data_IF_455724677293
#
_entry.id   IF_455724677293
#
_cell.length_a   1.000
_cell.length_b   1.000
_cell.length_c   1.000
_cell.angle_alpha   90.00
_cell.angle_beta   90.00
_cell.angle_gamma   90.00
#
_symmetry.space_group_name_H-M   'P 1'
#
loop_
_entity.id
_entity.type
_entity.pdbx_description
1 polymer ?
#
# COMPACT_ATOMS: atom_id res chain seq x y z
N UNK A 1 1.39 3.01 -21.81
CA UNK A 1 1.16 1.99 -21.10
C UNK A 1 0.73 2.08 -19.78
N UNK A 2 -0.48 1.88 -19.23
CA UNK A 2 -1.28 2.31 -18.04
C UNK A 2 -0.37 2.04 -16.62
N UNK A 3 0.73 1.05 -17.22
CA UNK A 3 1.58 0.38 -16.25
C UNK A 3 2.85 1.19 -15.21
N UNK A 4 3.09 2.92 -16.40
CA UNK A 4 4.53 3.52 -15.57
C UNK A 4 4.01 4.75 -16.03
N UNK A 5 4.84 6.04 -15.05
CA UNK A 5 4.36 7.27 -14.88
C UNK A 5 5.13 8.05 -16.06
N UNK A 6 4.85 9.38 -16.04
CA UNK A 6 5.22 9.87 -17.41
C UNK A 6 6.89 9.59 -17.15
N UNK A 7 7.84 9.59 -15.99
CA UNK A 7 9.34 9.98 -15.62
C UNK A 7 9.47 8.16 -16.30
N UNK A 8 8.83 7.39 -15.91
CA UNK A 8 9.30 5.95 -16.37
C UNK A 8 8.69 5.81 -17.97
N UNK A 9 8.64 6.42 -18.87
CA UNK A 9 8.66 6.20 -20.03
C UNK A 9 9.76 5.59 -21.07
N UNK A 10 10.72 6.24 -20.67
CA UNK A 10 11.82 5.35 -21.31
C UNK A 10 12.53 3.78 -20.55
N UNK A 11 12.09 3.62 -19.73
CA UNK A 11 12.01 2.50 -19.08
C UNK A 11 11.12 1.35 -20.10
N UNK A 12 9.78 2.12 -20.07
CA UNK A 12 8.90 1.36 -20.58
C UNK A 12 9.08 0.72 -21.92
N UNK A 13 9.58 2.28 -22.77
CA UNK A 13 9.98 1.89 -24.52
C UNK A 13 11.15 0.42 -24.18
N UNK A 14 12.00 0.54 -23.36
CA UNK A 14 12.72 -0.54 -23.14
C UNK A 14 12.42 -1.71 -23.09
N UNK A 15 11.40 -1.89 -22.58
CA UNK A 15 10.79 -3.15 -22.00
C UNK A 15 10.01 -3.73 -22.90
N UNK A 16 9.37 -2.61 -23.79
CA UNK A 16 8.46 -2.83 -24.90
C UNK A 16 9.44 -3.71 -25.75
N UNK A 17 10.49 -3.10 -26.42
CA UNK A 17 11.54 -3.24 -27.14
C UNK A 17 12.14 -5.04 -26.85
N UNK A 18 12.16 -5.55 -25.28
CA UNK A 18 12.83 -6.43 -24.77
C UNK A 18 11.66 -7.26 -25.51
N UNK A 19 10.31 -6.94 -24.82
CA UNK A 19 9.01 -8.05 -25.29
C UNK A 19 8.57 -8.83 -26.63
N UNK A 20 9.31 -7.24 -27.87
CA UNK A 20 9.04 -7.60 -29.15
C UNK A 20 10.56 -8.28 -29.41
N UNK A 21 11.47 -8.69 -28.89
CA UNK A 21 12.85 -9.12 -29.18
C UNK A 21 12.21 -10.61 -28.82
N UNK A 22 12.32 -10.96 -27.86
CA UNK A 22 11.66 -12.20 -26.88
C UNK A 22 10.27 -13.10 -27.87
N UNK A 23 9.07 -12.42 -28.52
CA UNK A 23 8.48 -12.34 -29.32
C UNK A 23 9.06 -12.91 -30.42
N UNK A 24 9.61 -12.58 -31.21
CA UNK A 24 10.20 -12.79 -32.29
C UNK A 24 11.28 -13.76 -32.59
N UNK A 25 12.44 -13.67 -31.06
CA UNK A 25 13.24 -14.92 -30.92
C UNK A 25 12.72 -16.55 -30.53
N UNK A 26 11.25 -16.33 -30.17
CA UNK A 26 10.41 -17.80 -30.01
C UNK A 26 9.83 -18.51 -31.01
N UNK A 27 9.36 -17.33 -31.92
CA UNK A 27 9.15 -17.85 -33.71
C UNK A 27 10.17 -18.03 -34.61
N UNK A 28 11.53 -17.91 -34.47
CA UNK A 28 12.62 -18.00 -35.75
C UNK A 28 13.48 -18.34 -34.65
N UNK A 29 14.18 -19.23 -35.28
CA UNK A 29 15.57 -19.58 -34.76
C UNK A 29 16.60 -18.99 -34.70
N UNK A 30 16.68 -17.57 -34.05
CA UNK A 30 17.49 -16.55 -34.00
C UNK A 30 17.77 -16.25 -32.34
N UNK A 31 18.95 -16.88 -32.45
CA UNK A 31 19.60 -16.46 -31.17
C UNK A 31 19.85 -15.23 -30.96
N UNK A 32 18.60 -14.01 -30.09
CA UNK A 32 18.95 -12.83 -29.99
C UNK A 32 19.02 -12.65 -28.30
N UNK A 33 19.69 -13.69 -27.79
CA UNK A 33 19.52 -13.81 -26.52
C UNK A 33 20.97 -12.91 -25.68
N UNK A 34 21.66 -12.35 -26.55
CA UNK A 34 22.35 -11.53 -26.50
C UNK A 34 22.54 -9.85 -26.27
N UNK A 35 21.42 -9.69 -27.28
CA UNK A 35 20.63 -8.02 -26.92
C UNK A 35 19.86 -7.79 -26.30
N UNK A 36 18.98 -8.92 -25.99
CA UNK A 36 18.15 -8.74 -25.06
C UNK A 36 18.94 -8.57 -23.72
N UNK A 37 19.64 -9.59 -22.92
CA UNK A 37 20.59 -9.18 -22.30
C UNK A 37 21.17 -7.83 -21.85
N UNK A 38 21.76 -7.57 -22.79
CA UNK A 38 22.33 -5.79 -23.02
C UNK A 38 21.25 -4.96 -23.25
N UNK A 39 20.00 -5.30 -23.12
CA UNK A 39 18.71 -4.09 -22.86
C UNK A 39 18.05 -4.45 -21.70
N UNK A 40 18.30 -5.63 -20.96
CA UNK A 40 17.64 -5.55 -19.60
C UNK A 40 19.01 -4.81 -18.74
N UNK A 41 19.90 -5.17 -18.81
CA UNK A 41 20.85 -4.61 -18.37
C UNK A 41 20.98 -2.44 -18.39
N UNK A 42 20.70 -2.51 -19.33
CA UNK A 42 20.41 -1.06 -19.83
C UNK A 42 18.94 -0.45 -19.23
N UNK A 43 18.05 -1.41 -19.18
CA UNK A 43 16.87 -1.05 -18.33
C UNK A 43 17.28 -0.82 -17.07
N UNK A 44 17.61 -2.06 -16.10
CA UNK A 44 18.33 -2.03 -15.03
C UNK A 44 19.22 -0.68 -14.46
N UNK A 45 20.31 -0.24 -15.43
CA UNK A 45 20.38 0.99 -14.80
C UNK A 45 20.23 1.95 -15.25
N UNK A 46 19.55 2.09 -15.96
CA UNK A 46 18.49 3.04 -16.33
C UNK A 46 17.16 3.37 -15.29
N UNK A 47 17.13 2.26 -14.80
CA UNK A 47 15.70 2.23 -13.72
C UNK A 47 16.40 2.86 -12.58
N UNK A 48 17.82 2.48 -12.21
CA UNK A 48 18.43 2.80 -10.63
C UNK A 48 18.68 4.46 -11.32
N UNK A 49 19.11 4.70 -12.16
CA UNK A 49 19.09 5.84 -12.37
C UNK A 49 18.11 7.23 -12.46
N UNK A 50 17.17 6.78 -12.66
CA UNK A 50 15.49 7.61 -12.71
C UNK A 50 15.57 7.60 -10.88
N UNK A 51 15.23 6.37 -10.54
CA UNK A 51 15.06 6.26 -9.65
C UNK A 51 16.23 6.72 -8.36
N UNK A 52 17.19 7.18 -8.30
CA UNK A 52 18.04 7.72 -7.66
C UNK A 52 18.07 8.81 -7.51
N UNK A 53 17.58 10.08 -8.63
CA UNK A 53 17.05 11.32 -8.32
C UNK A 53 15.82 11.86 -8.78
N UNK A 54 15.03 10.97 -7.95
CA UNK A 54 13.22 11.40 -8.18
C UNK A 54 13.22 12.84 -7.11
N UNK A 55 12.39 13.20 -7.74
CA UNK A 55 11.40 14.69 -7.35
C UNK A 55 11.29 14.48 -5.97
N UNK A 56 10.17 15.24 -5.38
CA UNK A 56 10.01 15.33 -4.28
C UNK A 56 8.07 14.51 -4.57
N UNK A 57 7.94 15.23 -5.94
CA UNK A 57 6.49 14.80 -6.23
C UNK A 57 6.12 14.12 -6.99
N UNK A 58 7.68 13.32 -7.24
CA UNK A 58 7.41 11.96 -8.10
C UNK A 58 7.69 10.91 -7.33
N UNK A 59 8.27 11.48 -6.04
CA UNK A 59 8.31 10.32 -5.13
C UNK A 59 6.32 10.14 -4.27
N UNK A 60 5.08 11.14 -4.29
CA UNK A 60 4.47 11.18 -4.19
C UNK A 60 3.73 9.97 -5.26
N UNK A 61 3.80 10.42 -6.44
CA UNK A 61 3.09 9.86 -7.47
C UNK A 61 3.85 8.54 -7.71
N UNK A 62 4.66 7.85 -7.22
CA UNK A 62 4.85 6.55 -7.06
C UNK A 62 4.39 6.00 -5.24
N UNK A 63 4.56 6.91 -4.48
CA UNK A 63 3.69 6.26 -3.46
C UNK A 63 2.08 6.09 -3.46
N UNK A 64 1.45 6.82 -4.96
CA UNK A 64 0.52 7.08 -5.41
C UNK A 64 0.32 6.21 -5.99
N UNK A 65 0.83 5.12 -6.78
CA UNK A 65 1.07 4.49 -7.89
C UNK A 65 -0.52 3.46 -7.62
N UNK A 66 -1.81 3.32 -8.80
CA UNK A 66 -2.85 2.64 -8.94
C UNK A 66 -2.49 1.35 -8.52
N UNK A 67 -1.13 0.44 -9.13
CA UNK A 67 -1.17 -0.69 -8.70
C UNK A 67 -0.32 -1.21 -7.72
N UNK A 68 0.04 0.25 -6.57
CA UNK A 68 0.75 -0.58 -5.38
C UNK A 68 -0.08 -1.40 -4.82
N UNK A 69 0.61 -2.11 -4.01
CA UNK A 69 -0.28 -3.16 -2.69
C UNK A 69 -0.97 -2.37 -1.82
N UNK A 70 -1.76 -2.80 -1.21
CA UNK A 70 -2.21 -2.13 -0.20
C UNK A 70 -2.34 -3.34 0.95
N UNK A 71 -2.63 -2.44 2.25
CA UNK A 71 -2.64 -3.64 3.49
C UNK A 71 -3.22 -4.85 3.35
N UNK A 72 -4.24 -5.34 2.95
CA UNK A 72 -5.17 -6.20 2.08
C UNK A 72 -4.41 -7.01 1.44
N UNK A 73 -3.55 -6.40 0.65
CA UNK A 73 -2.29 -7.33 0.12
C UNK A 73 -1.48 -7.81 0.68
N UNK A 74 -0.99 -6.89 1.72
CA UNK A 74 0.22 -7.87 2.22
C UNK A 74 0.12 -8.23 3.37
N UNK A 75 -1.07 -8.51 4.35
CA UNK A 75 -1.31 -9.24 5.23
C UNK A 75 -1.47 -10.67 4.85
N UNK A 76 -1.97 -11.07 4.08
CA UNK A 76 -2.08 -12.48 3.86
C UNK A 76 -0.81 -13.14 3.48
N UNK A 77 -0.12 -12.25 2.73
CA UNK A 77 1.54 -12.67 2.44
C UNK A 77 2.74 -12.41 3.52
N UNK A 78 2.22 -11.65 4.45
CA UNK A 78 3.44 -11.48 5.55
C UNK A 78 2.90 -12.49 6.94
N UNK A 79 1.76 -12.43 6.86
CA UNK A 79 1.13 -12.73 8.24
C UNK A 79 0.47 -14.25 8.11
N UNK A 80 0.05 -14.89 9.33
CA UNK A 80 -0.66 -16.05 8.93
C UNK A 80 -2.16 -15.60 10.47
N UNK A 81 -2.84 -16.65 10.60
CA UNK A 81 -3.94 -16.18 11.60
C UNK A 81 -4.63 -15.26 11.25
N UNK A 82 -5.10 -14.40 10.59
CA UNK A 82 -5.62 -13.09 10.72
C UNK A 82 -6.61 -13.42 10.83
N UNK A 83 -6.63 -11.90 12.44
CA UNK A 83 -7.98 -12.26 13.17
C UNK A 83 -8.64 -10.44 13.16
N UNK A 84 -9.48 -10.14 12.26
CA UNK A 84 -9.34 -8.72 11.94
C UNK A 84 -10.66 -8.49 13.26
N UNK A 85 -9.93 -7.22 14.13
CA UNK A 85 -10.95 -7.30 15.28
C UNK A 85 -11.90 -5.12 14.80
N UNK A 86 -12.97 -5.54 14.48
CA UNK A 86 -14.03 -4.24 14.28
C UNK A 86 -14.12 -3.01 15.25
N UNK A 87 -14.85 -2.21 14.95
CA UNK A 87 -15.31 -1.32 15.71
C UNK A 87 -13.84 -0.38 16.54
N UNK A 88 -14.59 0.80 17.25
CA UNK A 88 -14.37 1.73 18.15
C UNK A 88 -14.81 1.48 19.70
N UNK A 89 -15.21 0.71 20.08
CA UNK A 89 -16.78 0.52 21.09
C UNK A 89 -16.90 1.47 21.60
N UNK A 90 -17.07 2.74 21.05
CA UNK A 90 -17.72 4.01 21.10
C UNK A 90 -18.77 4.11 20.40
N UNK A 91 -18.39 4.28 18.88
CA UNK A 91 -19.52 4.94 18.01
C UNK A 91 -19.92 3.75 17.10
N UNK A 92 -18.51 3.29 16.16
CA UNK A 92 -19.03 2.59 15.11
C UNK A 92 -17.30 1.93 14.95
N UNK A 93 -17.37 0.72 13.65
CA UNK A 93 -16.53 0.41 13.12
C UNK A 93 -16.35 1.78 11.38
N UNK A 94 -14.70 1.73 11.25
CA UNK A 94 -14.68 2.51 10.11
C UNK A 94 -13.80 1.38 9.26
N UNK A 95 -14.12 1.01 8.12
CA UNK A 95 -13.40 0.40 6.91
C UNK A 95 -11.68 0.94 6.44
N UNK A 96 -11.81 2.48 6.58
CA UNK A 96 -10.31 2.51 6.48
C UNK A 96 -9.58 2.21 7.05
N UNK A 97 -9.39 1.78 8.20
CA UNK A 97 -8.53 1.18 9.19
C UNK A 97 -9.21 0.01 9.40
N UNK A 98 -7.88 -1.26 9.24
CA UNK A 98 -7.54 -2.48 8.90
C UNK A 98 -6.79 -3.05 10.00
N UNK A 99 -7.16 -3.90 10.96
CA UNK A 99 -6.57 -4.24 12.48
C UNK A 99 -6.74 -5.26 12.74
N UNK A 100 -5.73 -6.38 13.11
CA UNK A 100 -6.58 -7.69 14.21
C UNK A 100 -4.92 -8.04 14.39
N UNK A 101 -5.58 -9.73 15.52
CA UNK A 101 -4.38 -10.08 15.78
C UNK A 101 -3.87 -11.05 14.37
N UNK A 102 -2.80 -11.00 14.77
CA UNK A 102 -1.98 -12.14 13.43
C UNK A 102 -0.89 -12.69 13.61
N UNK A 103 -0.29 -13.64 13.26
CA UNK A 103 1.25 -14.17 13.28
C UNK A 103 2.39 -13.71 12.48
N UNK A 104 3.44 -13.33 13.12
CA UNK A 104 4.54 -13.16 11.90
C UNK A 104 5.45 -14.39 12.59
N UNK A 105 6.22 -15.16 11.89
CA UNK A 105 6.80 -16.27 12.04
C UNK A 105 6.71 -16.96 12.99
N UNK A 106 5.61 -17.41 13.49
CA UNK A 106 4.70 -17.62 14.86
C UNK A 106 4.49 -16.72 16.02
N UNK A 107 5.01 -15.96 15.69
CA UNK A 107 4.69 -14.84 16.89
C UNK A 107 3.67 -13.86 16.74
N UNK A 108 2.61 -13.76 17.76
CA UNK A 108 1.34 -13.02 17.58
C UNK A 108 2.06 -11.73 17.76
N UNK A 109 1.31 -11.36 16.92
CA UNK A 109 1.46 -9.64 16.98
C UNK A 109 -0.04 -9.00 16.53
N UNK A 110 0.07 -7.70 16.92
CA UNK A 110 -1.20 -6.72 16.32
C UNK A 110 -0.79 -6.08 15.14
N UNK A 111 -1.59 -6.05 13.88
CA UNK A 111 -1.37 -5.63 12.89
C UNK A 111 -2.45 -4.44 12.51
N UNK A 112 -2.11 -3.24 12.30
CA UNK A 112 -2.77 -2.10 11.76
C UNK A 112 -2.39 -1.62 10.25
N UNK A 113 -3.43 -1.24 10.13
CA UNK A 113 -3.16 -0.80 8.26
C UNK A 113 -4.05 0.25 8.37
N UNK A 114 -4.11 0.52 7.24
CA UNK A 114 -4.86 1.98 6.01
C UNK A 114 -5.18 0.70 4.96
N UNK A 115 -6.24 1.55 4.35
CA UNK A 115 -6.80 0.87 3.47
C UNK A 115 -7.84 1.68 2.44
N UNK A 116 -7.37 1.62 1.19
CA UNK A 116 -7.98 2.44 0.46
C UNK A 116 -9.08 2.04 -0.11
N UNK A 117 -8.95 0.79 -1.02
CA UNK A 117 -9.90 0.04 -1.86
C UNK A 117 -9.61 0.24 -3.27
N UNK A 118 -9.83 -0.61 -4.24
CA UNK A 118 -9.33 -0.30 -5.52
C UNK A 118 -10.75 -0.16 -6.87
N UNK A 119 -11.71 -0.51 -6.52
CA UNK A 119 -12.86 -0.19 -7.42
C UNK A 119 -13.46 0.84 -6.69
N UNK A 120 -13.91 1.77 -7.57
CA UNK A 120 -15.33 2.62 -7.32
C UNK A 120 -16.10 2.29 -5.74
N UNK A 121 -16.99 0.86 -5.73
CA UNK A 121 -17.18 0.57 -4.69
C UNK A 121 -17.01 0.77 -3.60
N UNK A 122 -15.78 -0.43 -3.68
CA UNK A 122 -14.73 -0.53 -2.53
C UNK A 122 -13.71 0.86 -1.99
N UNK A 123 -13.41 1.64 -2.96
CA UNK A 123 -13.16 2.85 -2.37
C UNK A 123 -14.21 3.87 -1.97
N UNK A 124 -15.32 3.78 -1.74
CA UNK A 124 -16.33 4.44 -1.42
C UNK A 124 -16.46 3.97 0.40
N UNK A 125 -16.87 2.61 0.25
CA UNK A 125 -17.20 1.87 1.39
C UNK A 125 -15.21 1.69 2.50
N UNK A 126 -14.51 2.28 2.03
CA UNK A 126 -13.38 2.29 2.67
C UNK A 126 -12.92 3.96 3.02
N UNK A 127 -14.16 4.94 2.68
CA UNK A 127 -13.66 6.46 2.91
C UNK A 127 -12.70 6.52 1.85
N UNK A 128 -12.12 6.07 0.89
CA UNK A 128 -10.81 6.37 0.01
C UNK A 128 -9.78 6.55 0.85
N UNK A 129 -9.93 5.58 2.13
CA UNK A 129 -8.76 5.44 2.53
C UNK A 129 -8.58 7.09 3.71
N UNK A 130 -9.23 7.74 3.89
CA UNK A 130 -9.23 8.72 4.57
C UNK A 130 -10.26 8.04 6.05
N UNK A 131 -9.24 7.85 7.55
CA UNK A 131 -10.06 7.59 8.70
C UNK A 131 -10.87 8.59 8.99
N UNK A 132 -11.83 8.36 9.83
CA UNK A 132 -12.95 8.97 10.57
C UNK A 132 -12.44 8.73 12.05
N UNK A 133 -13.28 9.50 12.96
CA UNK A 133 -12.58 9.56 14.30
C UNK A 133 -12.66 7.92 14.91
N UNK A 134 -13.72 7.33 14.80
CA UNK A 134 -13.44 5.68 14.87
C UNK A 134 -12.78 4.99 14.50
N UNK A 135 -12.37 5.16 12.84
CA UNK A 135 -10.76 4.71 12.71
C UNK A 135 -9.69 4.88 13.77
N UNK A 136 -9.35 5.91 14.04
CA UNK A 136 -8.28 6.30 14.80
C UNK A 136 -8.29 5.64 15.94
N UNK A 137 -9.78 6.06 16.62
CA UNK A 137 -10.30 5.03 18.09
C UNK A 137 -9.79 3.68 17.96
N UNK A 138 -10.41 2.99 17.29
CA UNK A 138 -10.09 1.55 16.78
C UNK A 138 -8.83 1.21 16.43
N UNK A 139 -7.45 2.13 16.26
CA UNK A 139 -6.20 1.58 16.38
C UNK A 139 -5.61 2.14 17.63
N UNK A 140 -6.25 2.84 18.53
CA UNK A 140 -6.28 3.21 19.65
C UNK A 140 -6.14 2.12 20.44
N UNK A 141 -7.40 1.52 20.48
CA UNK A 141 -7.93 0.03 21.51
C UNK A 141 -7.17 -0.73 20.61
N UNK A 142 -6.80 -1.56 19.72
CA UNK A 142 -5.89 -2.10 19.04
C UNK A 142 -4.28 -1.90 19.70
N UNK A 143 -3.81 -0.77 19.72
CA UNK A 143 -2.54 -0.55 20.21
C UNK A 143 -2.71 -0.95 21.95
N UNK A 144 -3.61 -0.73 22.57
CA UNK A 144 -3.73 -0.95 24.16
C UNK A 144 -3.78 -2.08 24.55
N UNK A 145 -4.32 -2.92 23.41
CA UNK A 145 -5.16 -4.51 23.45
C UNK A 145 -3.23 -4.85 23.38
N UNK A 146 -2.88 -4.63 22.31
CA UNK A 146 -1.25 -5.39 22.09
C UNK A 146 0.05 -5.04 23.19
N UNK A 147 -0.40 -3.52 23.74
CA UNK A 147 0.33 -3.31 25.20
C UNK A 147 -0.20 -4.37 26.38
N UNK A 148 -1.53 -4.36 26.27
CA UNK A 148 -1.75 -5.17 27.71
C UNK A 148 -1.25 -6.50 27.15
N UNK A 149 -1.31 -7.31 26.23
CA UNK A 149 -0.70 -9.22 26.01
C UNK A 149 0.75 -8.87 25.71
N UNK A 150 1.51 -7.63 25.23
CA UNK A 150 2.57 -7.85 25.18
C UNK A 150 3.23 -8.23 23.57
N UNK A 151 2.23 -7.73 22.77
CA UNK A 151 2.14 -8.09 21.65
C UNK A 151 2.59 -7.10 20.60
N UNK A 152 3.97 -7.07 19.81
CA UNK A 152 4.54 -6.15 18.91
C UNK A 152 3.60 -5.83 18.05
N UNK A 153 3.72 -4.20 17.73
CA UNK A 153 2.60 -3.32 16.84
C UNK A 153 3.38 -3.43 15.22
N UNK A 154 2.79 -3.62 14.73
CA UNK A 154 2.61 -3.36 13.35
C UNK A 154 1.88 -2.61 12.16
N UNK A 155 2.43 -1.30 11.60
CA UNK A 155 1.60 -0.13 11.48
C UNK A 155 2.35 -0.61 9.47
N UNK A 156 1.32 -0.65 8.97
CA UNK A 156 1.12 -0.67 7.56
C UNK A 156 0.49 0.91 7.24
N UNK A 157 1.23 1.88 6.85
CA UNK A 157 1.06 3.84 6.82
C UNK A 157 0.89 3.73 5.33
N UNK A 158 -0.73 3.88 4.65
CA UNK A 158 -0.71 4.48 3.55
C UNK A 158 -2.23 5.26 3.59
N UNK A 159 -2.50 6.65 3.82
CA UNK A 159 -3.21 7.18 3.80
C UNK A 159 -3.23 8.57 3.35
N UNK A 160 -4.43 9.01 2.31
CA UNK A 160 -4.13 10.41 1.70
C UNK A 160 -4.08 11.40 2.92
N UNK A 161 -5.09 11.11 4.09
CA UNK A 161 -5.21 11.95 5.51
C UNK A 161 -6.11 11.36 6.35
N UNK A 162 -6.54 12.46 7.26
CA UNK A 162 -7.80 12.04 7.90
C UNK A 162 -9.26 12.87 7.09
N UNK A 163 -10.46 12.25 7.20
CA UNK A 163 -11.89 12.70 6.79
C UNK A 163 -12.07 13.96 7.19
N UNK A 164 -12.17 15.04 6.68
CA UNK A 164 -12.23 16.37 6.52
C UNK A 164 -13.95 16.62 6.53
N UNK A 165 -14.48 16.10 7.13
CA UNK A 165 -16.27 15.91 7.02
C UNK A 165 -16.70 16.53 8.40
N UNK A 166 -18.10 17.47 7.97
CA UNK A 166 -18.96 18.05 9.60
C UNK A 166 -19.14 16.99 10.74
N UNK A 167 -19.05 15.42 10.14
CA UNK A 167 -19.45 14.43 11.08
C UNK A 167 -18.33 13.90 11.91
N UNK A 168 -17.18 14.32 11.01
CA UNK A 168 -16.12 14.00 11.88
C UNK A 168 -15.52 14.78 12.83
N UNK A 169 -15.76 16.38 12.66
CA UNK A 169 -15.76 17.23 13.55
C UNK A 169 -16.09 17.14 14.74
N UNK A 170 -17.40 17.12 14.80
CA UNK A 170 -18.78 16.61 15.52
C UNK A 170 -18.16 15.72 16.30
N UNK A 171 -17.34 14.62 15.89
CA UNK A 171 -17.52 13.48 16.46
C UNK A 171 -16.02 13.33 17.18
N UNK A 172 -14.78 14.50 17.41
CA UNK A 172 -13.82 14.89 17.55
C UNK A 172 -12.34 14.40 17.00
N UNK A 173 -12.68 14.20 15.93
CA UNK A 173 -11.22 14.08 15.01
C UNK A 173 -10.00 14.13 15.43
N UNK A 174 -10.17 15.96 15.52
CA UNK A 174 -8.44 16.31 16.18
C UNK A 174 -8.34 15.61 17.51
N UNK A 175 -9.06 15.49 18.71
CA UNK A 175 -9.00 14.38 19.53
C UNK A 175 -8.62 12.77 19.64
N UNK A 176 -9.46 12.78 18.18
CA UNK A 176 -8.83 10.76 18.24
C UNK A 176 -7.57 10.95 17.62
N UNK A 177 -7.11 11.86 16.69
CA UNK A 177 -5.93 11.82 16.37
C UNK A 177 -5.00 12.01 17.58
N UNK A 178 -5.13 12.95 18.05
CA UNK A 178 -3.89 13.66 19.35
C UNK A 178 -3.51 12.20 20.46
N UNK A 179 -5.09 11.40 20.89
CA UNK A 179 -4.59 10.37 21.38
C UNK A 179 -3.85 8.92 21.01
N UNK A 180 -3.28 9.07 19.93
CA UNK A 180 -2.50 7.95 19.21
C UNK A 180 -0.94 8.34 19.08
N UNK A 181 -0.99 9.30 19.59
CA UNK A 181 0.40 10.25 19.13
C UNK A 181 0.96 9.83 20.88
#
# INVERSE_FOLDING_TARGET
NPNYLDFEQPIAELEMKIEELQGVSDDAELNLGDEINRLREKSTALTAKIYTDLSAWDTVRVARHPQRPYSLDYIPEMFTEFDELHGDRHFADDKAIVGGIARLDGKPVMVIGQEKGRAVKDKVYRNFGMPKPEGYRKAMRLMQMAERFKMPVITLIDTPGAYPGIDSEERGISEAIAQNL
#
